data_IF_443454965949
#
_entry.id   IF_443454965949
#
_cell.length_a   1.000
_cell.length_b   1.000
_cell.length_c   1.000
_cell.angle_alpha   90.00
_cell.angle_beta   90.00
_cell.angle_gamma   90.00
#
_symmetry.space_group_name_H-M   'P 1'
#
loop_
_entity.id
_entity.type
_entity.pdbx_description
1 polymer ?
#
# COMPACT_ATOMS: atom_id res chain seq x y z
N UNK A 1 -48.57 32.69 -8.99
CA UNK A 1 -47.40 32.00 -7.90
C UNK A 1 -47.30 30.23 -7.52
N UNK A 2 -48.52 29.44 -8.46
CA UNK A 2 -48.15 28.54 -8.36
C UNK A 2 -46.98 27.77 -9.86
N UNK A 3 -46.80 28.39 -10.81
CA UNK A 3 -46.08 27.77 -11.74
C UNK A 3 -44.27 28.05 -11.34
N UNK A 4 -44.36 29.18 -10.45
CA UNK A 4 -43.16 29.11 -10.16
C UNK A 4 -42.59 28.57 -8.98
N UNK A 5 -43.63 27.83 -8.23
CA UNK A 5 -43.44 27.14 -7.01
C UNK A 5 -43.15 25.71 -7.74
N UNK A 6 -43.15 25.06 -9.29
CA UNK A 6 -42.68 24.21 -9.43
C UNK A 6 -41.25 24.21 -10.02
N UNK A 7 -41.08 25.24 -10.83
CA UNK A 7 -39.79 25.43 -11.30
C UNK A 7 -38.73 25.71 -10.07
N UNK A 8 -38.87 26.23 -9.30
CA UNK A 8 -37.99 26.07 -7.88
C UNK A 8 -37.88 24.89 -6.79
N UNK A 9 -38.86 23.66 -7.13
CA UNK A 9 -38.79 22.45 -6.41
C UNK A 9 -37.93 21.94 -7.54
N UNK A 10 -37.84 21.71 -8.66
CA UNK A 10 -36.92 20.74 -10.04
C UNK A 10 -35.66 21.21 -9.75
N UNK A 11 -35.03 22.72 -9.78
CA UNK A 11 -33.89 23.07 -9.41
C UNK A 11 -33.55 22.46 -7.92
N UNK A 12 -34.07 22.30 -6.60
CA UNK A 12 -33.62 21.77 -5.44
C UNK A 12 -33.54 20.31 -5.55
N UNK A 13 -34.40 19.76 -6.32
CA UNK A 13 -34.07 18.12 -6.96
C UNK A 13 -33.07 17.72 -7.52
N UNK A 14 -32.45 19.06 -8.12
CA UNK A 14 -31.35 18.78 -8.63
C UNK A 14 -30.23 18.82 -8.12
N UNK A 15 -29.84 19.36 -7.06
CA UNK A 15 -28.51 19.58 -6.03
C UNK A 15 -28.52 18.57 -5.58
N UNK A 16 -29.18 17.45 -5.47
CA UNK A 16 -29.17 16.02 -4.60
C UNK A 16 -28.47 15.64 -5.68
N UNK A 17 -26.96 14.96 -5.12
CA UNK A 17 -26.20 14.14 -6.06
C UNK A 17 -24.92 14.52 -7.29
N UNK A 18 -24.02 14.86 -6.69
CA UNK A 18 -22.76 15.05 -7.76
C UNK A 18 -22.08 15.27 -6.07
N UNK A 19 -22.05 14.53 -4.81
CA UNK A 19 -20.63 14.50 -3.96
C UNK A 19 -20.01 13.56 -4.88
N UNK A 20 -19.48 13.63 -6.09
CA UNK A 20 -18.01 13.03 -6.42
C UNK A 20 -17.14 12.15 -5.40
N UNK A 21 -17.78 11.41 -4.22
CA UNK A 21 -16.89 10.53 -3.77
C UNK A 21 -16.48 9.76 -5.27
N UNK A 22 -15.94 10.01 -5.76
CA UNK A 22 -14.63 9.42 -6.92
C UNK A 22 -14.07 8.02 -5.89
N UNK A 23 -14.81 6.83 -6.22
CA UNK A 23 -14.80 5.91 -5.80
C UNK A 23 -13.15 5.52 -5.60
N UNK A 24 -12.21 5.79 -4.40
CA UNK A 24 -10.85 5.86 -4.02
C UNK A 24 -11.15 4.85 -3.77
N UNK A 25 -10.91 4.03 -4.63
CA UNK A 25 -9.96 2.32 -4.36
C UNK A 25 -8.84 2.49 -3.94
N UNK A 26 -8.63 1.91 -2.84
CA UNK A 26 -7.99 1.47 -1.61
C UNK A 26 -6.29 1.36 -2.87
N UNK A 27 -5.06 1.73 -2.01
CA UNK A 27 -4.03 2.17 -2.91
C UNK A 27 -3.75 1.37 -3.76
N UNK A 28 -3.66 -0.09 -3.32
CA UNK A 28 -3.41 -1.57 -3.48
C UNK A 28 -3.89 -2.07 -4.82
N UNK A 29 -5.47 -2.02 -4.41
CA UNK A 29 -6.23 -2.27 -5.28
C UNK A 29 -5.88 -1.27 -6.93
N UNK A 30 -6.07 -0.08 -6.54
CA UNK A 30 -5.51 0.84 -7.45
C UNK A 30 -4.24 0.39 -8.20
N UNK A 31 -3.29 0.21 -7.73
CA UNK A 31 -2.28 0.10 -7.72
C UNK A 31 -2.22 -1.37 -9.08
N UNK A 32 -3.10 -2.58 -8.30
CA UNK A 32 -3.10 -4.06 -9.12
C UNK A 32 -3.83 -3.51 -10.23
N UNK A 33 -4.92 -2.86 -9.76
CA UNK A 33 -5.83 -2.32 -11.37
C UNK A 33 -5.17 -1.71 -12.14
N UNK A 34 -4.01 -0.72 -12.00
CA UNK A 34 -3.13 -0.59 -13.16
C UNK A 34 -1.98 -1.44 -13.93
N UNK A 35 -1.90 -2.18 -13.29
CA UNK A 35 -1.32 -3.57 -13.90
C UNK A 35 -1.81 -4.50 -14.44
N UNK A 36 -3.17 -4.98 -14.07
CA UNK A 36 -4.27 -6.27 -14.59
C UNK A 36 -4.72 -5.72 -15.84
N UNK A 37 -5.55 -4.39 -15.83
CA UNK A 37 -5.75 -3.86 -17.07
C UNK A 37 -5.02 -3.37 -18.03
N UNK A 38 -4.02 -3.65 -17.81
CA UNK A 38 -2.93 -3.49 -18.90
C UNK A 38 -2.42 -4.67 -19.62
N UNK A 39 -3.07 -6.04 -19.10
CA UNK A 39 -2.73 -7.13 -19.37
C UNK A 39 -1.28 -7.62 -18.68
N UNK A 40 -0.96 -6.53 -17.39
CA UNK A 40 0.52 -7.03 -16.91
C UNK A 40 0.34 -8.46 -15.87
N UNK A 41 0.95 -9.34 -15.48
CA UNK A 41 1.03 -9.71 -14.17
C UNK A 41 0.95 -9.27 -13.13
N UNK A 42 0.93 -9.63 -11.56
CA UNK A 42 1.26 -9.20 -10.30
C UNK A 42 1.76 -10.52 -9.84
N UNK A 43 3.36 -10.62 -9.57
CA UNK A 43 3.41 -11.45 -9.13
C UNK A 43 3.83 -11.50 -7.41
N UNK A 44 3.95 -10.66 -6.97
CA UNK A 44 4.09 -10.56 -5.25
C UNK A 44 3.18 -8.95 -5.39
N UNK A 45 2.20 -8.85 -3.90
CA UNK A 45 1.94 -7.92 -3.36
C UNK A 45 2.05 -7.92 -2.19
N UNK A 46 2.79 -6.69 -1.45
CA UNK A 46 2.57 -6.13 0.20
C UNK A 46 1.97 -4.85 0.39
N UNK A 47 1.18 -4.96 1.30
CA UNK A 47 0.87 -3.71 2.29
C UNK A 47 1.34 -3.91 3.67
N UNK A 48 1.91 -2.89 3.84
CA UNK A 48 1.97 -2.12 5.17
C UNK A 48 1.24 -1.22 5.73
N UNK A 49 0.66 -1.33 7.28
CA UNK A 49 0.74 -0.23 8.29
C UNK A 49 1.55 -0.32 9.15
N UNK A 50 2.11 0.64 9.16
CA UNK A 50 2.77 1.49 10.89
C UNK A 50 2.23 2.78 11.34
N UNK A 51 2.08 2.50 12.43
CA UNK A 51 1.77 3.14 13.83
C UNK A 51 2.45 3.72 15.03
N UNK A 52 2.80 4.95 15.23
CA UNK A 52 3.49 5.14 16.81
C UNK A 52 2.25 5.12 17.26
N UNK A 53 2.42 4.14 18.72
CA UNK A 53 1.45 3.99 19.54
C UNK A 53 1.56 4.16 20.73
N UNK A 54 1.41 5.03 22.23
CA UNK A 54 1.79 4.83 23.46
C UNK A 54 1.91 3.41 23.81
N UNK A 55 2.73 3.26 25.11
CA UNK A 55 2.83 2.16 25.56
C UNK A 55 1.55 1.46 26.45
N UNK A 56 0.76 1.91 26.82
CA UNK A 56 -0.25 1.30 27.46
C UNK A 56 -1.42 0.57 26.35
N UNK A 57 -1.36 1.44 25.53
CA UNK A 57 -2.42 0.97 24.27
C UNK A 57 -2.13 -0.88 23.56
N UNK A 58 -0.63 -0.28 23.29
CA UNK A 58 0.16 -1.52 23.05
C UNK A 58 -0.02 -2.72 23.61
N UNK A 59 -0.30 -2.77 25.32
CA UNK A 59 -0.54 -3.76 25.79
C UNK A 59 -1.80 -4.41 25.59
N UNK A 60 -2.85 -3.76 25.05
CA UNK A 60 -3.78 -4.04 25.08
C UNK A 60 -4.19 -4.31 23.91
N UNK A 61 -3.19 -4.16 22.83
CA UNK A 61 -3.46 -4.77 21.63
C UNK A 61 -2.54 -6.05 21.09
N UNK A 62 -1.69 -6.49 22.22
CA UNK A 62 -0.94 -7.64 22.26
C UNK A 62 -1.63 -8.70 22.92
N UNK A 63 -2.62 -8.40 23.88
CA UNK A 63 -3.62 -9.04 24.43
C UNK A 63 -4.61 -9.63 23.67
N UNK A 64 -5.18 -8.30 22.88
CA UNK A 64 -6.14 -9.36 21.44
C UNK A 64 -5.22 -9.86 20.44
N UNK A 65 -4.21 -9.57 20.35
CA UNK A 65 -3.47 -10.44 19.18
C UNK A 65 -2.79 -11.97 19.96
N UNK A 66 -2.62 -12.07 20.98
CA UNK A 66 -2.05 -13.09 21.66
C UNK A 66 -3.60 -14.01 21.90
N UNK A 67 -4.68 -13.18 22.69
CA UNK A 67 -6.05 -14.37 23.19
C UNK A 67 -6.47 -14.82 21.53
N UNK A 68 -5.76 -14.74 20.47
CA UNK A 68 -6.21 -15.44 19.08
C UNK A 68 -5.25 -16.67 18.62
N UNK A 69 -5.93 -18.13 19.15
CA UNK A 69 -5.11 -18.91 18.97
C UNK A 69 -4.21 -19.22 17.47
N UNK A 70 -4.29 -18.52 16.53
CA UNK A 70 -4.55 -18.25 15.35
C UNK A 70 -2.99 -17.86 15.20
N UNK A 71 -2.21 -17.34 16.39
CA UNK A 71 -1.16 -16.73 15.96
C UNK A 71 0.32 -17.22 17.10
N UNK A 72 1.08 -16.96 15.96
CA UNK A 72 2.36 -17.83 16.91
C UNK A 72 3.28 -16.49 17.14
N UNK A 73 3.73 -16.45 18.36
CA UNK A 73 4.05 -15.35 18.92
C UNK A 73 5.81 -15.13 19.39
N UNK A 74 6.77 -14.48 18.65
CA UNK A 74 8.17 -14.75 19.54
C UNK A 74 8.23 -13.46 20.18
N UNK A 75 9.01 -13.15 20.88
CA UNK A 75 9.60 -12.28 22.12
C UNK A 75 11.10 -12.41 22.15
N UNK A 76 11.38 -11.03 21.42
CA UNK A 76 13.05 -10.76 21.98
C UNK A 76 13.44 -9.21 22.44
N UNK A 77 14.40 -9.33 23.36
CA UNK A 77 15.12 -8.21 24.11
C UNK A 77 16.39 -7.88 24.13
N UNK A 78 16.45 -6.68 23.35
CA UNK A 78 17.92 -6.31 23.56
C UNK A 78 18.16 -4.93 24.18
N UNK A 79 19.02 -4.52 24.34
CA UNK A 79 19.27 -3.14 25.22
C UNK A 79 19.07 -1.73 25.02
N UNK A 80 18.38 -2.36 23.94
CA UNK A 80 17.52 -0.72 23.48
C UNK A 80 16.19 -1.22 23.34
N UNK A 81 15.11 -2.05 23.22
CA UNK A 81 13.90 -2.60 22.71
C UNK A 81 13.61 -3.87 23.22
N UNK A 82 12.33 -3.77 23.70
CA UNK A 82 11.68 -4.99 23.54
C UNK A 82 10.82 -4.98 22.34
N UNK A 83 10.94 -6.45 21.32
CA UNK A 83 10.52 -6.76 20.17
C UNK A 83 9.14 -7.95 20.18
N UNK A 84 8.16 -7.79 19.72
CA UNK A 84 7.49 -9.02 19.52
C UNK A 84 7.40 -9.12 17.91
N UNK A 85 7.11 -10.18 17.44
CA UNK A 85 7.05 -10.68 15.91
C UNK A 85 5.46 -11.62 16.46
N UNK A 86 4.65 -11.70 15.26
CA UNK A 86 3.57 -12.63 15.81
C UNK A 86 2.81 -12.71 13.88
N UNK A 87 3.07 -13.72 13.81
CA UNK A 87 2.74 -14.77 12.69
C UNK A 87 1.42 -15.18 12.39
N UNK A 88 0.29 -14.80 11.49
CA UNK A 88 -1.09 -15.99 11.66
C UNK A 88 -0.42 -17.18 11.01
N UNK A 89 -0.66 -18.52 12.12
CA UNK A 89 -0.70 -19.70 11.57
C UNK A 89 -1.42 -20.14 10.92
N UNK A 90 -2.92 -19.57 11.14
CA UNK A 90 -4.00 -19.97 9.56
C UNK A 90 -3.45 -19.57 8.19
N UNK A 91 -2.53 -19.93 7.65
CA UNK A 91 -2.65 -19.41 6.38
C UNK A 91 -3.87 -19.75 5.80
N UNK A 92 -4.40 -18.67 5.41
CA UNK A 92 -5.46 -18.63 3.95
C UNK A 92 -4.39 -19.46 3.47
N UNK A 93 -4.66 -19.73 1.69
CA UNK A 93 -3.68 -20.38 1.24
C UNK A 93 -2.68 -19.06 0.25
N UNK A 94 -3.04 -18.36 0.45
CA UNK A 94 -2.37 -17.69 -0.76
C UNK A 94 -2.44 -16.12 0.07
N UNK A 95 -2.66 -16.01 1.15
CA UNK A 95 -2.27 -14.72 2.13
C UNK A 95 -1.43 -14.56 3.08
N UNK A 96 -0.13 -14.08 3.64
CA UNK A 96 0.27 -14.18 4.36
C UNK A 96 0.37 -13.35 5.34
N UNK A 97 0.22 -12.87 6.44
CA UNK A 97 0.15 -11.76 7.63
C UNK A 97 1.04 -11.93 9.15
N UNK A 98 1.67 -10.83 9.40
CA UNK A 98 2.64 -10.87 9.99
C UNK A 98 2.28 -9.42 10.87
N UNK A 99 2.42 -9.44 12.64
CA UNK A 99 3.01 -8.12 13.61
C UNK A 99 4.28 -7.77 13.86
N UNK A 100 4.86 -6.83 13.96
CA UNK A 100 5.73 -6.70 14.65
C UNK A 100 5.54 -5.43 15.46
N UNK A 101 5.77 -5.24 16.91
CA UNK A 101 5.58 -4.16 18.03
C UNK A 101 7.15 -3.83 18.46
N UNK A 102 7.52 -3.15 18.12
CA UNK A 102 8.83 -2.18 18.53
C UNK A 102 8.75 -1.81 20.12
N UNK A 103 8.73 -1.92 21.61
CA UNK A 103 8.53 -0.79 22.42
C UNK A 103 10.30 -0.36 22.67
N UNK A 104 10.46 0.74 22.67
CA UNK A 104 11.82 1.30 22.71
C UNK A 104 11.98 1.24 24.84
N UNK A 105 12.83 1.00 25.32
CA UNK A 105 13.24 1.16 26.73
C UNK A 105 13.52 2.84 26.98
N UNK A 106 13.54 3.50 26.26
CA UNK A 106 14.06 5.14 25.94
C UNK A 106 12.77 5.54 26.19
N UNK A 107 12.17 6.16 27.18
CA UNK A 107 10.65 7.00 27.39
C UNK A 107 10.48 7.90 26.73
N UNK A 108 11.66 8.77 26.04
CA UNK A 108 11.53 9.61 25.15
C UNK A 108 10.99 9.29 23.63
N UNK A 109 10.95 7.63 23.60
CA UNK A 109 10.26 7.27 22.14
C UNK A 109 8.97 6.56 22.36
N UNK A 110 7.95 6.63 21.41
CA UNK A 110 6.90 5.56 21.35
C UNK A 110 7.30 4.24 20.63
N UNK A 111 5.70 3.61 20.90
CA UNK A 111 6.46 2.18 20.28
C UNK A 111 5.60 2.20 19.09
N UNK A 112 6.15 1.48 18.01
CA UNK A 112 5.60 0.82 16.76
C UNK A 112 5.29 0.09 16.82
N UNK A 113 3.81 0.11 15.87
CA UNK A 113 3.25 -1.16 15.59
C UNK A 113 3.49 -1.59 14.44
N UNK A 114 3.67 -2.44 13.80
CA UNK A 114 3.48 -2.66 12.35
C UNK A 114 2.65 -3.91 11.67
N UNK A 115 1.96 -3.98 11.01
CA UNK A 115 1.16 -5.14 10.40
C UNK A 115 1.53 -4.97 8.46
N UNK A 116 1.98 -6.08 8.30
CA UNK A 116 2.05 -6.74 6.90
C UNK A 116 1.32 -7.69 6.64
N UNK A 117 0.23 -7.02 5.30
CA UNK A 117 -0.51 -8.34 4.78
C UNK A 117 0.25 -8.94 3.22
N UNK A 118 0.45 -9.57 2.92
CA UNK A 118 1.17 -9.75 1.75
C UNK A 118 0.55 -11.39 1.05
N UNK A 119 0.63 -11.07 -0.28
CA UNK A 119 0.29 -12.14 -1.27
C UNK A 119 0.83 -12.47 -2.26
N UNK A 120 1.15 -13.75 -3.58
CA UNK A 120 1.60 -13.64 -4.78
C UNK A 120 -0.02 -13.47 -5.66
N UNK A 121 -0.14 -12.90 -6.81
CA UNK A 121 -0.46 -12.96 -7.92
C UNK A 121 -1.80 -11.86 -7.18
N UNK A 122 -2.38 -11.59 -8.64
CA UNK A 122 -3.79 -10.87 -8.45
C UNK A 122 -4.63 -10.96 -9.07
N UNK A 123 -6.09 -11.06 -8.57
CA UNK A 123 -7.47 -11.36 -8.96
C UNK A 123 -8.20 -10.69 -8.55
N UNK A 124 -9.63 -11.15 -9.22
CA UNK A 124 -10.94 -10.65 -8.11
C UNK A 124 -11.04 -11.06 -6.53
N UNK A 125 -10.79 -12.53 -6.68
CA UNK A 125 -11.16 -13.57 -5.49
C UNK A 125 -9.89 -13.05 -4.58
N UNK A 126 -8.59 -12.52 -5.03
CA UNK A 126 -7.70 -12.29 -3.81
C UNK A 126 -7.72 -10.46 -3.89
N UNK A 127 -8.41 -9.61 -4.68
CA UNK A 127 -8.84 -8.71 -4.05
C UNK A 127 -9.59 -8.33 -3.17
N UNK A 128 -10.76 -8.79 -3.06
CA UNK A 128 -12.04 -9.45 -2.26
C UNK A 128 -11.28 -9.98 -0.56
N UNK A 129 -10.86 -10.82 -0.39
CA UNK A 129 -10.02 -11.62 0.57
C UNK A 129 -8.99 -10.62 0.86
N UNK A 130 -8.46 -9.70 0.10
CA UNK A 130 -7.31 -8.37 0.64
C UNK A 130 -8.44 -7.15 1.43
N UNK A 131 -9.12 -6.74 0.64
CA UNK A 131 -10.00 -5.74 1.02
C UNK A 131 -10.76 -6.24 2.15
N UNK A 132 -11.56 -7.18 2.56
CA UNK A 132 -12.11 -7.65 4.17
C UNK A 132 -10.94 -8.30 5.01
N UNK A 133 -9.99 -8.14 4.88
CA UNK A 133 -8.65 -9.04 5.68
C UNK A 133 -7.89 -7.68 6.25
N UNK A 134 -7.83 -6.90 5.09
CA UNK A 134 -7.33 -5.38 5.59
C UNK A 134 -8.28 -4.51 5.96
N UNK A 135 -9.20 -4.60 5.76
CA UNK A 135 -9.93 -3.19 6.66
C UNK A 135 -10.50 -3.72 8.40
N UNK A 136 -10.14 -5.29 8.54
CA UNK A 136 -10.45 -6.06 10.06
C UNK A 136 -8.93 -5.53 10.78
N UNK A 137 -7.84 -5.65 9.79
CA UNK A 137 -6.88 -5.43 10.60
C UNK A 137 -6.55 -3.75 10.96
N UNK A 138 -6.84 -3.24 10.21
CA UNK A 138 -6.72 -1.38 10.47
C UNK A 138 -8.04 -1.13 11.83
N UNK A 139 -8.97 -1.72 11.24
CA UNK A 139 -10.09 -1.60 12.55
C UNK A 139 -10.04 -1.71 14.08
N UNK A 140 -9.54 -2.96 13.30
CA UNK A 140 -8.93 -4.07 15.17
C UNK A 140 -7.69 -3.21 15.61
N UNK A 141 -6.50 -2.39 14.97
CA UNK A 141 -5.60 -2.23 15.75
C UNK A 141 -4.77 -0.98 15.70
N UNK A 142 -5.41 -0.60 14.49
CA UNK A 142 -4.83 0.91 13.83
C UNK A 142 -5.97 2.12 14.30
N UNK A 143 -5.44 3.01 14.21
CA UNK A 143 -5.79 4.24 13.86
C UNK A 143 -5.87 5.14 12.74
N UNK A 144 -6.78 6.54 12.54
CA UNK A 144 -6.64 7.20 11.37
C UNK A 144 -5.24 8.13 11.52
N UNK A 145 -4.24 7.97 12.37
CA UNK A 145 -3.18 8.13 12.22
C UNK A 145 -2.03 7.21 11.66
N UNK A 146 -2.83 5.92 11.56
CA UNK A 146 -1.63 5.16 11.21
C UNK A 146 -1.02 5.52 9.17
N UNK A 147 0.02 5.22 9.24
CA UNK A 147 0.52 5.02 7.58
C UNK A 147 0.52 3.68 6.92
N UNK A 148 0.28 4.16 5.90
CA UNK A 148 -0.38 2.75 5.15
C UNK A 148 0.66 3.27 3.58
N UNK A 149 1.39 1.43 3.28
CA UNK A 149 2.25 1.62 2.20
C UNK A 149 2.30 0.39 1.55
N UNK A 150 1.57 0.49 0.41
CA UNK A 150 1.30 -0.44 -0.29
C UNK A 150 2.25 -0.91 -1.84
N UNK A 151 2.53 -1.98 -2.09
CA UNK A 151 3.69 -2.06 -2.78
C UNK A 151 3.68 -3.86 -3.52
N UNK A 152 4.11 -3.85 -5.13
CA UNK A 152 3.43 -4.83 -5.94
C UNK A 152 4.97 -5.05 -6.71
N UNK A 153 4.86 -6.40 -7.17
CA UNK A 153 6.45 -6.40 -7.81
C UNK A 153 5.68 -7.31 -9.64
N UNK A 154 6.47 -6.69 -10.27
CA UNK A 154 5.92 -7.77 -11.84
C UNK A 154 7.47 -8.08 -12.56
N UNK A 155 7.70 -9.12 -13.21
CA UNK A 155 7.92 -9.64 -14.09
C UNK A 155 8.10 -9.08 -15.55
N UNK A 156 8.83 -8.03 -16.23
CA UNK A 156 8.12 -7.53 -17.50
C UNK A 156 8.73 -8.54 -18.14
N UNK A 157 8.46 -8.66 -19.23
CA UNK A 157 9.74 -10.01 -20.89
C UNK A 157 10.23 -8.66 -21.16
N UNK A 158 11.46 -9.34 -21.60
CA UNK A 158 12.02 -8.33 -21.73
C UNK A 158 11.66 -7.71 -23.69
N UNK A 159 10.87 -8.45 -24.10
CA UNK A 159 10.74 -7.84 -25.22
C UNK A 159 9.52 -6.23 -25.16
N UNK A 160 8.79 -6.50 -23.76
CA UNK A 160 7.72 -5.52 -23.80
C UNK A 160 8.81 -4.28 -23.68
N UNK A 161 8.82 -3.09 -24.07
CA UNK A 161 9.12 -1.96 -24.11
C UNK A 161 8.89 -1.14 -22.55
N UNK A 162 9.71 -1.03 -21.45
CA UNK A 162 9.17 -0.66 -20.31
C UNK A 162 8.63 1.05 -20.75
N UNK A 163 9.12 1.96 -21.84
CA UNK A 163 8.30 3.03 -22.20
C UNK A 163 6.94 3.00 -22.46
N UNK A 164 6.25 1.95 -23.15
CA UNK A 164 5.12 1.27 -23.25
C UNK A 164 4.73 1.38 -21.78
N UNK A 165 4.93 -0.07 -20.89
CA UNK A 165 4.57 -0.23 -19.48
C UNK A 165 4.30 1.36 -18.37
N UNK A 166 5.54 1.99 -18.71
CA UNK A 166 5.19 3.44 -17.87
C UNK A 166 4.54 4.28 -18.57
N UNK A 167 4.12 4.38 -19.65
CA UNK A 167 2.75 5.12 -20.19
C UNK A 167 1.80 4.72 -19.70
N UNK A 168 1.88 3.37 -19.62
CA UNK A 168 -0.04 2.66 -19.24
C UNK A 168 -0.18 3.36 -17.69
N UNK A 169 1.12 2.89 -16.81
CA UNK A 169 0.92 3.28 -15.11
C UNK A 169 0.76 4.85 -14.96
N UNK A 170 1.22 5.75 -16.11
CA UNK A 170 0.96 7.73 -15.91
C UNK A 170 -0.42 7.10 -16.34
N UNK A 171 -1.04 6.88 -17.45
CA UNK A 171 -2.42 7.27 -17.52
C UNK A 171 -3.22 6.66 -16.85
N UNK A 172 -2.99 5.06 -16.18
CA UNK A 172 -3.98 4.48 -15.02
C UNK A 172 -4.06 5.46 -14.11
N UNK A 173 -2.93 5.84 -13.62
CA UNK A 173 -2.68 6.27 -12.14
C UNK A 173 -2.94 8.04 -12.49
N UNK A 174 -2.86 8.35 -13.19
CA UNK A 174 -2.84 10.20 -13.62
C UNK A 174 -1.71 10.67 -12.99
N UNK A 175 -0.53 9.36 -13.19
CA UNK A 175 0.46 10.48 -12.47
C UNK A 175 0.75 12.24 -13.12
N UNK A 176 0.96 13.34 -12.25
CA UNK A 176 1.92 14.59 -12.24
C UNK A 176 3.10 14.47 -11.60
N UNK A 177 3.92 15.70 -11.90
CA UNK A 177 5.01 15.78 -10.96
C UNK A 177 6.04 14.40 -11.21
N UNK A 178 6.48 14.32 -12.34
CA UNK A 178 6.79 12.80 -12.88
C UNK A 178 8.28 13.34 -12.49
N UNK A 179 9.52 12.80 -11.82
CA UNK A 179 10.84 12.86 -11.84
C UNK A 179 11.40 11.08 -12.03
N UNK A 180 12.55 11.48 -12.80
CA UNK A 180 13.31 9.96 -13.09
C UNK A 180 14.87 10.00 -12.60
N UNK A 181 14.95 9.33 -12.14
CA UNK A 181 16.19 8.63 -12.09
C UNK A 181 17.22 7.33 -13.15
N UNK A 182 18.10 7.58 -13.80
CA UNK A 182 18.68 6.33 -14.08
C UNK A 182 19.49 6.61 -13.65
N UNK A 183 20.12 5.06 -13.54
CA UNK A 183 21.51 4.51 -12.76
C UNK A 183 22.51 3.69 -14.27
N UNK A 184 23.21 4.79 -14.66
CA UNK A 184 23.97 3.88 -15.30
C UNK A 184 25.24 3.09 -15.45
N UNK A 185 25.32 3.08 -14.33
CA UNK A 185 26.85 2.28 -13.76
C UNK A 185 26.12 0.73 -14.22
N UNK A 186 27.21 -0.37 -14.58
CA UNK A 186 27.26 -1.37 -15.73
C UNK A 186 26.56 -2.39 -14.45
N UNK A 187 27.00 -2.47 -13.42
CA UNK A 187 26.49 -3.37 -12.32
C UNK A 187 25.56 -3.00 -11.64
N UNK A 188 25.07 -1.81 -12.00
CA UNK A 188 24.20 -1.84 -10.91
C UNK A 188 22.44 -2.48 -11.54
N UNK A 189 22.07 -2.88 -10.27
CA UNK A 189 20.50 -4.09 -10.48
C UNK A 189 19.87 -2.96 -10.53
N UNK A 190 19.65 -1.90 -10.09
CA UNK A 190 18.48 -1.10 -10.07
C UNK A 190 19.30 0.03 -11.69
N UNK A 191 18.54 0.15 -12.72
CA UNK A 191 17.88 0.53 -13.73
C UNK A 191 17.71 1.88 -13.66
N UNK A 192 16.29 2.08 -13.51
CA UNK A 192 15.60 2.97 -13.21
C UNK A 192 14.40 3.08 -11.89
N UNK A 193 14.45 4.96 -11.16
CA UNK A 193 13.70 5.10 -10.58
C UNK A 193 13.06 6.02 -11.27
N UNK A 194 11.87 6.25 -10.61
CA UNK A 194 10.11 7.03 -11.42
C UNK A 194 10.00 7.72 -9.90
N UNK A 195 9.92 8.89 -9.55
CA UNK A 195 8.57 9.61 -8.87
C UNK A 195 7.43 10.09 -9.84
N UNK A 196 6.13 9.95 -8.79
CA UNK A 196 5.30 10.54 -9.43
C UNK A 196 4.14 10.86 -8.24
N UNK A 197 3.36 12.00 -8.42
CA UNK A 197 2.01 12.25 -8.05
C UNK A 197 0.66 12.00 -8.45
N UNK A 198 -0.06 10.82 -7.91
CA UNK A 198 -1.14 10.84 -8.06
C UNK A 198 -2.25 11.54 -7.15
N UNK A 199 -3.56 11.97 -7.97
CA UNK A 199 -4.47 12.81 -6.67
C UNK A 199 -5.69 11.23 -6.54
N UNK A 200 -5.58 10.26 -7.52
CA UNK A 200 -6.28 9.25 -6.58
C UNK A 200 -6.16 8.95 -5.00
N UNK A 201 -5.13 9.47 -4.58
CA UNK A 201 -4.82 8.76 -3.39
C UNK A 201 -4.20 10.17 -2.30
N UNK A 202 -5.18 10.11 -0.82
CA UNK A 202 -4.57 11.06 -0.09
C UNK A 202 -3.31 11.36 0.30
N UNK A 203 -2.71 10.26 0.76
CA UNK A 203 -1.13 10.30 1.26
C UNK A 203 -0.08 10.75 0.27
N UNK A 204 0.70 11.28 0.79
CA UNK A 204 1.66 12.08 -0.01
C UNK A 204 2.80 12.68 0.48
N UNK A 205 4.22 12.20 0.32
CA UNK A 205 5.37 12.76 0.96
C UNK A 205 5.75 13.87 0.29
N UNK A 206 5.99 14.92 1.04
CA UNK A 206 6.02 16.32 0.75
C UNK A 206 7.96 16.42 0.82
N UNK A 207 8.16 16.69 -0.72
CA UNK A 207 9.15 16.73 -0.67
C UNK A 207 9.57 18.56 -1.67
N UNK A 208 10.26 18.58 -2.06
CA UNK A 208 10.39 19.86 -3.18
C UNK A 208 8.86 19.92 -4.06
N UNK A 209 8.00 18.72 -4.27
CA UNK A 209 6.99 18.83 -4.64
C UNK A 209 6.26 17.73 -4.61
N UNK A 210 4.94 17.24 -4.06
CA UNK A 210 4.43 16.19 -3.42
C UNK A 210 4.92 14.71 -4.53
N UNK A 211 4.43 13.70 -3.50
CA UNK A 211 4.86 12.68 -4.35
C UNK A 211 4.12 11.66 -3.67
N UNK A 212 3.34 10.56 -4.39
CA UNK A 212 2.68 9.35 -3.59
C UNK A 212 2.76 8.24 -4.46
N UNK A 213 3.97 8.26 -5.26
CA UNK A 213 4.46 6.91 -6.39
C UNK A 213 5.58 7.03 -6.59
N UNK A 214 6.25 5.73 -6.03
CA UNK A 214 7.64 5.22 -6.74
C UNK A 214 7.55 3.98 -7.68
N UNK A 215 8.14 4.28 -8.76
CA UNK A 215 8.51 2.67 -9.40
C UNK A 215 9.98 2.31 -9.67
N UNK A 216 10.46 1.37 -9.37
CA UNK A 216 11.31 0.55 -9.65
C UNK A 216 11.58 0.03 -11.05
N UNK A 217 12.76 0.00 -11.44
CA UNK A 217 13.01 -1.27 -12.15
C UNK A 217 14.06 -1.59 -12.26
N UNK A 218 14.47 -2.89 -12.19
CA UNK A 218 16.00 -3.84 -11.92
C UNK A 218 15.62 -4.66 -13.01
N UNK A 219 16.81 -5.53 -12.78
CA UNK A 219 17.23 -6.43 -13.78
C UNK A 219 16.89 -7.84 -12.83
N UNK A 220 15.56 -8.65 -13.69
CA UNK A 220 15.46 -9.64 -13.44
C UNK A 220 16.21 -11.01 -13.55
N UNK A 221 15.64 -12.29 -13.21
CA UNK A 221 16.29 -13.59 -13.68
C UNK A 221 16.02 -13.48 -15.43
N UNK A 222 17.27 -13.92 -16.09
CA UNK A 222 16.91 -14.58 -17.79
C UNK A 222 16.08 -13.15 -18.41
N UNK A 223 17.26 -12.37 -18.59
CA UNK A 223 17.12 -11.19 -19.58
C UNK A 223 15.63 -10.48 -19.19
N UNK A 224 15.01 -11.13 -18.41
CA UNK A 224 13.56 -10.35 -17.57
C UNK A 224 13.61 -8.60 -17.02
N UNK A 225 12.82 -7.88 -17.00
CA UNK A 225 13.09 -6.99 -16.01
C UNK A 225 11.54 -6.74 -15.51
N UNK A 226 12.38 -6.32 -13.52
CA UNK A 226 11.71 -6.14 -12.45
C UNK A 226 11.24 -5.37 -12.59
N UNK A 227 9.68 -5.16 -12.69
CA UNK A 227 9.22 -3.42 -11.98
C UNK A 227 8.69 -3.63 -10.71
N UNK A 228 8.77 -2.45 -9.98
CA UNK A 228 8.73 -2.74 -8.25
C UNK A 228 7.67 -1.28 -8.49
N UNK A 229 6.28 -1.29 -7.78
CA UNK A 229 5.59 -0.13 -7.89
C UNK A 229 5.03 -0.07 -6.27
N UNK A 230 5.21 1.05 -5.75
CA UNK A 230 5.20 1.51 -4.23
C UNK A 230 4.39 3.16 -4.02
N UNK A 231 3.76 2.98 -3.19
CA UNK A 231 3.36 4.16 -2.85
C UNK A 231 2.98 3.91 -1.14
N UNK A 232 3.63 5.54 -0.56
CA UNK A 232 4.08 6.72 -1.31
C UNK A 232 4.86 6.25 -1.53
N UNK A 233 6.03 5.58 -1.35
CA UNK A 233 7.17 4.97 -1.68
C UNK A 233 7.26 3.32 -1.34
N UNK A 234 8.37 2.84 -2.02
CA UNK A 234 8.69 1.44 -1.57
C UNK A 234 10.02 1.58 -0.31
N UNK A 235 9.16 0.83 1.07
CA UNK A 235 9.75 0.63 2.10
C UNK A 235 10.46 -0.75 1.99
N UNK A 236 10.06 -1.61 0.96
CA UNK A 236 10.88 -2.91 1.42
C UNK A 236 11.60 -3.32 -0.38
N UNK A 237 12.97 -2.82 -0.45
CA UNK A 237 13.25 -2.92 -1.83
C UNK A 237 14.77 -4.12 -1.74
N UNK A 238 14.43 -4.87 -1.55
CA UNK A 238 15.09 -6.26 -1.52
C UNK A 238 14.91 -7.04 -3.00
#
# INVERSE_FOLDING_TARGET
>A
MRKLALITSIFILMTINTTAFANRTDEMTGLANAMTSNNFSVDNWQVTIKEEINEEAIESILEKIQNKNSYKVSRTKDENAIKYFIERVQKEAHLSETYSVVIPKNPMHQAELVAVLKGKNWNDSIAERYFSRMDAIHTTYFTHKSTKFACLTADIDAKINNAYVFKQLKQSLQLKNIRKQTDNVENSTVKKIVYGYTPLWEQSITMKQPMNVQMVVQNGTHDSKRLMIGTPILINEY
#
